data_IF_735909624351
#
_entry.id   IF_735909624351
#
_cell.length_a   1.000
_cell.length_b   1.000
_cell.length_c   1.000
_cell.angle_alpha   90.00
_cell.angle_beta   90.00
_cell.angle_gamma   90.00
#
_symmetry.space_group_name_H-M   'P 1'
#
loop_
_entity.id
_entity.type
_entity.pdbx_description
1 polymer ?
#
# COMPACT_ATOMS: atom_id res chain seq x y z
N UNK A 1 21.26 9.68 -29.24
CA UNK A 1 21.16 10.12 -28.12
C UNK A 1 20.26 9.40 -26.86
N UNK A 2 20.55 10.19 -25.30
CA UNK A 2 20.05 9.57 -24.61
C UNK A 2 18.66 10.13 -24.66
N UNK A 3 17.91 9.44 -24.37
CA UNK A 3 16.13 10.19 -24.13
C UNK A 3 16.03 11.09 -22.55
N UNK A 4 14.97 11.72 -22.97
CA UNK A 4 15.45 12.93 -21.95
C UNK A 4 13.10 12.81 -21.60
N UNK A 5 12.98 13.11 -19.82
CA UNK A 5 11.81 13.76 -19.59
C UNK A 5 11.16 15.00 -20.62
N UNK A 6 10.14 14.55 -21.23
CA UNK A 6 9.35 15.35 -21.98
C UNK A 6 8.71 16.18 -20.99
N UNK A 7 7.82 15.32 -20.91
CA UNK A 7 6.45 16.17 -19.76
C UNK A 7 5.82 15.13 -19.01
N UNK A 8 5.35 15.65 -17.88
CA UNK A 8 4.86 14.44 -16.54
C UNK A 8 3.56 15.30 -16.55
N UNK A 9 2.99 14.00 -16.13
CA UNK A 9 1.27 14.50 -16.22
C UNK A 9 0.39 14.01 -15.15
N UNK A 10 -0.62 14.58 -14.09
CA UNK A 10 -0.81 13.90 -13.05
C UNK A 10 -2.24 14.22 -13.15
N UNK A 11 -2.93 13.21 -12.40
CA UNK A 11 -4.49 13.26 -12.28
C UNK A 11 -4.82 12.20 -10.97
N UNK A 12 -6.17 12.71 -10.96
CA UNK A 12 -6.81 12.83 -9.35
C UNK A 12 -7.56 11.72 -9.82
N UNK A 13 -7.82 10.22 -9.34
CA UNK A 13 -8.75 9.23 -9.61
C UNK A 13 -9.50 8.92 -8.78
N UNK A 14 -10.84 8.79 -8.62
CA UNK A 14 -11.50 8.41 -7.42
C UNK A 14 -11.93 6.94 -7.96
N UNK A 15 -11.17 5.38 -7.57
CA UNK A 15 -11.83 4.56 -7.65
C UNK A 15 -12.37 3.76 -6.32
N UNK A 16 -13.71 3.37 -6.96
CA UNK A 16 -14.77 2.70 -5.86
C UNK A 16 -14.85 1.60 -5.27
N UNK A 17 -14.40 1.26 -4.02
CA UNK A 17 -14.19 0.45 -3.25
C UNK A 17 -15.45 -0.88 -3.33
N UNK A 18 -15.08 -2.08 -3.48
CA UNK A 18 -15.94 -3.47 -3.59
C UNK A 18 -16.91 -3.57 -2.54
N UNK A 19 -16.46 -2.95 -1.43
CA UNK A 19 -17.19 -2.77 -0.42
C UNK A 19 -16.21 -1.41 0.12
N UNK A 20 -17.51 -0.98 1.66
CA UNK A 20 -16.93 0.09 2.04
C UNK A 20 -15.77 -0.56 3.27
N UNK A 21 -14.45 -0.03 2.99
CA UNK A 21 -13.44 -0.43 3.83
C UNK A 21 -13.42 0.40 5.11
N UNK A 22 -13.88 -0.44 6.19
CA UNK A 22 -13.89 0.43 7.62
C UNK A 22 -12.25 0.12 8.26
N UNK A 23 -11.91 1.27 8.47
CA UNK A 23 -10.49 1.50 9.27
C UNK A 23 -10.67 1.84 10.85
N UNK A 24 -10.25 1.95 11.86
CA UNK A 24 -9.63 2.21 13.25
C UNK A 24 -10.22 4.10 13.33
N UNK A 25 -10.34 4.97 12.34
CA UNK A 25 -10.39 5.88 12.33
C UNK A 25 -11.02 6.76 10.88
N UNK A 26 -11.65 5.90 9.99
CA UNK A 26 -12.60 6.46 8.94
C UNK A 26 -13.03 5.14 8.53
N UNK A 27 -13.76 5.18 7.14
CA UNK A 27 -14.43 4.17 6.25
C UNK A 27 -14.19 4.76 5.47
N UNK A 28 -13.58 4.08 4.03
CA UNK A 28 -13.74 4.30 2.68
C UNK A 28 -14.60 3.64 1.95
N UNK A 29 -15.16 4.89 1.27
CA UNK A 29 -16.69 4.07 -0.24
C UNK A 29 -15.33 4.24 -1.16
N UNK A 30 -14.53 5.03 -1.64
CA UNK A 30 -13.63 4.89 -2.81
C UNK A 30 -11.90 5.30 -2.44
N UNK A 31 -10.96 4.82 -2.82
CA UNK A 31 -9.96 5.20 -3.26
C UNK A 31 -9.06 6.20 -3.92
N UNK A 32 -8.97 7.41 -3.58
CA UNK A 32 -8.58 8.16 -4.48
C UNK A 32 -6.97 8.38 -4.87
N UNK A 33 -6.73 7.98 -6.13
CA UNK A 33 -5.70 7.68 -6.49
C UNK A 33 -5.16 9.37 -7.32
N UNK A 34 -3.76 8.80 -7.47
CA UNK A 34 -2.81 10.43 -7.82
C UNK A 34 -2.03 9.29 -8.64
N UNK A 35 -2.55 9.46 -10.03
CA UNK A 35 -2.22 8.31 -11.83
C UNK A 35 -1.45 9.62 -12.23
N UNK A 36 0.47 9.20 -12.58
CA UNK A 36 1.20 9.95 -13.37
C UNK A 36 1.77 9.71 -14.58
N UNK A 37 1.48 10.09 -15.52
CA UNK A 37 2.07 9.60 -16.91
C UNK A 37 3.27 10.42 -16.85
N UNK A 38 4.56 10.02 -17.67
CA UNK A 38 5.61 10.53 -17.73
C UNK A 38 6.00 10.18 -19.61
N UNK A 39 6.30 11.02 -19.89
CA UNK A 39 6.79 10.99 -21.61
C UNK A 39 8.14 11.07 -21.46
N UNK A 40 8.31 9.95 -22.51
CA UNK A 40 9.93 10.10 -22.84
C UNK A 40 10.25 10.85 -24.11
N UNK A 41 11.39 11.49 -24.50
CA UNK A 41 11.60 12.57 -25.97
C UNK A 41 11.24 11.20 -27.12
N UNK A 42 11.80 10.13 -26.65
CA UNK A 42 11.39 9.08 -27.81
C UNK A 42 9.91 8.84 -28.12
N UNK A 43 8.69 8.89 -27.24
CA UNK A 43 7.68 8.63 -26.86
C UNK A 43 7.34 7.76 -26.01
N UNK A 44 8.25 7.14 -25.70
CA UNK A 44 7.87 6.14 -24.56
C UNK A 44 7.47 6.58 -23.19
N UNK A 45 6.09 5.90 -23.32
CA UNK A 45 5.12 6.29 -21.86
C UNK A 45 5.16 5.27 -20.60
N UNK A 46 5.86 5.80 -19.67
CA UNK A 46 5.45 5.27 -18.05
C UNK A 46 4.26 5.50 -16.87
N UNK A 47 4.02 4.51 -16.86
CA UNK A 47 2.50 5.36 -15.55
C UNK A 47 3.12 4.87 -13.93
N UNK A 48 3.05 5.66 -13.19
CA UNK A 48 3.40 5.44 -12.07
C UNK A 48 2.07 6.02 -11.05
N UNK A 49 2.02 5.56 -9.62
CA UNK A 49 1.14 6.06 -9.07
C UNK A 49 1.32 6.56 -7.50
N UNK A 50 0.47 7.27 -6.97
CA UNK A 50 0.83 7.59 -5.64
C UNK A 50 -0.80 7.27 -4.96
N UNK A 51 -0.38 6.37 -3.64
CA UNK A 51 -2.20 6.33 -3.34
C UNK A 51 -1.83 6.36 -1.70
N UNK A 52 -3.01 7.15 -0.97
CA UNK A 52 -3.18 7.83 0.43
C UNK A 52 -4.25 6.94 0.88
N UNK A 53 -4.63 6.48 2.09
CA UNK A 53 -5.16 5.83 2.70
C UNK A 53 -6.20 6.96 3.40
N UNK A 54 -7.57 6.90 3.26
CA UNK A 54 -8.64 7.60 3.48
C UNK A 54 -8.07 9.80 3.79
N UNK A 55 -7.32 10.01 2.60
CA UNK A 55 -6.33 11.19 2.78
C UNK A 55 -6.18 11.49 3.68
N UNK A 56 -6.00 12.88 4.29
CA UNK A 56 -5.23 12.80 5.58
C UNK A 56 -5.09 12.06 6.81
N UNK A 57 -6.27 11.09 6.55
CA UNK A 57 -6.38 10.48 8.32
C UNK A 57 -5.70 9.10 8.59
N UNK A 58 -4.78 9.15 7.71
CA UNK A 58 -4.14 8.41 7.63
C UNK A 58 -2.44 8.61 7.56
N UNK A 59 -1.65 9.47 6.80
CA UNK A 59 -0.69 10.25 6.08
C UNK A 59 -0.81 11.26 6.40
N UNK A 60 0.24 11.97 5.69
CA UNK A 60 0.99 13.46 5.95
C UNK A 60 0.98 13.86 4.31
N UNK A 61 0.37 13.31 3.49
CA UNK A 61 0.01 13.73 2.04
C UNK A 61 -1.51 13.47 1.59
N UNK A 62 -1.79 14.16 0.65
CA UNK A 62 -3.38 14.30 0.52
C UNK A 62 -3.08 14.25 -1.40
N UNK A 63 -4.01 13.33 -1.86
CA UNK A 63 -3.83 13.46 -3.30
C UNK A 63 -3.86 14.89 -4.27
N UNK A 64 -4.30 16.08 -3.54
CA UNK A 64 -4.69 17.08 -3.80
C UNK A 64 -2.71 17.83 -3.87
N UNK A 65 -2.44 17.37 -2.31
CA UNK A 65 -0.48 17.96 -2.04
C UNK A 65 0.19 17.26 -2.95
N UNK A 66 0.01 15.84 -3.14
CA UNK A 66 0.69 14.66 -3.77
C UNK A 66 0.80 15.29 -5.44
N UNK A 67 -0.70 15.89 -6.54
CA UNK A 67 -0.51 16.03 -7.53
C UNK A 67 -0.01 17.84 -7.99
N UNK A 68 -0.03 18.61 -6.73
CA UNK A 68 0.59 19.80 -6.40
C UNK A 68 1.78 19.87 -6.64
N UNK A 69 2.75 18.90 -5.72
CA UNK A 69 4.31 18.99 -5.62
C UNK A 69 4.57 18.13 -7.03
N UNK A 70 3.70 17.60 -7.69
CA UNK A 70 4.13 16.82 -8.87
C UNK A 70 4.32 18.24 -10.07
N UNK A 71 3.24 18.77 -9.71
CA UNK A 71 3.19 19.75 -11.26
C UNK A 71 4.18 20.76 -11.44
N UNK A 72 3.81 21.36 -9.53
CA UNK A 72 4.51 23.07 -9.61
C UNK A 72 6.26 22.43 -9.11
N UNK A 73 6.49 21.67 -8.56
CA UNK A 73 7.96 21.34 -8.40
C UNK A 73 8.38 20.39 -9.03
N UNK A 74 8.00 19.08 -9.46
CA UNK A 74 8.73 18.19 -9.22
C UNK A 74 8.70 17.73 -11.15
N UNK A 75 7.99 18.21 -11.95
CA UNK A 75 7.48 18.86 -12.89
C UNK A 75 8.90 19.72 -13.71
N UNK A 76 8.70 20.52 -12.96
CA UNK A 76 9.76 21.65 -13.75
C UNK A 76 11.53 21.40 -13.56
N UNK A 77 11.43 20.68 -12.66
CA UNK A 77 13.12 19.96 -12.31
C UNK A 77 13.84 18.94 -13.08
N UNK A 78 12.48 18.11 -13.62
CA UNK A 78 12.94 17.04 -14.14
C UNK A 78 12.71 17.16 -15.63
N UNK A 79 11.72 18.13 -16.21
CA UNK A 79 12.09 18.60 -17.44
C UNK A 79 13.60 18.65 -18.15
N UNK A 80 13.42 17.26 -19.34
CA UNK A 80 14.80 17.67 -20.32
C UNK A 80 15.64 17.13 -19.68
N UNK A 81 15.35 16.65 -18.14
CA UNK A 81 16.92 15.50 -17.60
C UNK A 81 16.72 14.47 -18.26
N UNK A 82 17.90 13.49 -18.65
CA UNK A 82 18.12 12.11 -18.82
C UNK A 82 17.39 11.44 -18.27
N UNK A 83 16.42 10.28 -19.15
CA UNK A 83 14.99 9.88 -18.55
C UNK A 83 16.28 8.68 -17.63
N UNK A 84 16.94 7.84 -18.34
CA UNK A 84 17.64 6.62 -18.35
C UNK A 84 18.42 6.73 -16.99
N UNK A 85 18.56 8.01 -16.21
CA UNK A 85 19.31 7.51 -14.83
C UNK A 85 18.82 8.11 -14.00
N UNK A 86 17.34 6.95 -13.14
CA UNK A 86 16.46 6.78 -12.32
C UNK A 86 17.28 7.37 -10.61
N UNK A 87 18.37 6.74 -10.72
CA UNK A 87 19.33 7.49 -8.91
C UNK A 87 19.38 8.95 -9.49
N UNK A 88 19.89 9.34 -10.72
CA UNK A 88 20.11 10.78 -10.63
C UNK A 88 19.05 11.61 -10.58
N UNK A 89 17.93 11.26 -11.04
CA UNK A 89 16.78 11.90 -11.04
C UNK A 89 15.97 11.83 -9.24
N UNK A 90 16.13 10.58 -8.46
CA UNK A 90 15.75 10.49 -7.25
C UNK A 90 16.68 11.09 -6.13
N UNK A 91 17.77 11.64 -6.58
CA UNK A 91 18.66 12.30 -6.08
C UNK A 91 18.43 13.87 -5.90
N UNK A 92 18.02 14.24 -7.32
CA UNK A 92 17.90 15.91 -7.62
C UNK A 92 16.21 16.13 -7.06
N UNK A 93 15.49 15.09 -7.02
CA UNK A 93 14.19 15.16 -6.16
C UNK A 93 13.69 15.26 -5.24
N UNK A 94 15.16 14.84 -4.18
CA UNK A 94 15.19 14.35 -2.87
C UNK A 94 16.19 15.93 -2.72
N UNK A 95 16.71 16.28 -3.17
CA UNK A 95 17.83 17.76 -2.86
C UNK A 95 17.12 18.98 -2.90
N UNK A 96 15.95 18.88 -4.18
CA UNK A 96 15.01 19.64 -4.28
C UNK A 96 13.92 20.32 -3.46
N UNK A 97 12.90 19.29 -2.66
CA UNK A 97 12.46 19.08 -2.04
C UNK A 97 12.56 18.26 -1.32
N UNK A 98 11.75 18.54 0.37
CA UNK A 98 11.89 17.38 1.63
C UNK A 98 10.42 16.96 1.60
N UNK A 99 10.38 16.14 2.22
CA UNK A 99 9.46 14.95 2.49
C UNK A 99 8.63 14.56 0.63
N UNK A 100 7.46 15.04 0.66
CA UNK A 100 6.38 14.17 -0.20
C UNK A 100 7.02 13.16 -0.97
N UNK A 101 6.77 12.09 -0.20
CA UNK A 101 7.03 10.82 -0.52
C UNK A 101 6.71 10.34 -1.76
N UNK A 102 5.26 10.57 -1.08
CA UNK A 102 4.22 9.80 -1.81
C UNK A 102 4.60 10.65 -3.57
N UNK A 103 4.25 11.67 -3.91
CA UNK A 103 4.68 12.48 -5.29
C UNK A 103 5.95 11.59 -6.04
N UNK A 104 7.15 11.59 -4.92
CA UNK A 104 8.61 11.30 -5.47
C UNK A 104 8.63 9.37 -6.04
N UNK A 105 7.40 8.59 -5.13
CA UNK A 105 7.37 7.29 -5.51
C UNK A 105 6.44 7.51 -6.85
N UNK A 106 5.45 7.89 -6.60
CA UNK A 106 4.87 8.14 -8.62
C UNK A 106 5.28 8.14 -9.35
N UNK A 107 6.48 9.63 -9.24
CA UNK A 107 7.27 9.27 -10.93
C UNK A 107 8.34 8.81 -10.76
N UNK A 108 8.77 8.02 -9.36
CA UNK A 108 10.12 6.94 -9.48
C UNK A 108 9.44 5.83 -10.42
N UNK A 109 8.05 5.59 -9.86
CA UNK A 109 7.74 4.26 -10.47
C UNK A 109 7.26 4.69 -12.65
N UNK A 110 6.90 5.79 -12.76
CA UNK A 110 6.86 5.86 -13.87
C UNK A 110 8.02 5.91 -14.86
N UNK A 111 8.91 6.14 -14.23
CA UNK A 111 10.49 6.07 -14.91
C UNK A 111 10.97 5.01 -14.95
N UNK A 112 10.77 4.03 -13.74
CA UNK A 112 10.85 2.72 -13.94
C UNK A 112 10.24 1.51 -15.08
N UNK A 113 9.08 2.42 -15.01
CA UNK A 113 8.09 1.54 -16.00
C UNK A 113 8.41 2.40 -17.40
N UNK A 114 8.67 3.43 -17.73
CA UNK A 114 9.07 4.07 -19.05
C UNK A 114 10.99 3.41 -19.37
N UNK A 115 11.15 2.99 -18.24
CA UNK A 115 12.70 2.25 -18.82
C UNK A 115 12.66 1.01 -18.89
N UNK A 116 11.58 0.04 -18.48
CA UNK A 116 11.40 -1.17 -18.84
C UNK A 116 10.75 -1.35 -19.88
N UNK A 117 10.53 -0.31 -20.26
CA UNK A 117 9.39 -0.39 -21.66
C UNK A 117 10.16 -0.20 -23.03
N UNK A 118 11.63 0.89 -22.66
CA UNK A 118 12.37 1.26 -23.25
C UNK A 118 13.12 -0.57 -23.85
N UNK A 119 13.73 -0.86 -22.78
CA UNK A 119 14.55 -2.32 -22.76
C UNK A 119 13.67 -3.49 -23.20
N UNK A 120 12.67 -3.38 -23.43
CA UNK A 120 11.54 -4.64 -23.72
C UNK A 120 12.05 -5.45 -21.98
N UNK A 121 12.22 -4.87 -21.12
CA UNK A 121 12.35 -6.03 -19.67
C UNK A 121 11.26 -5.63 -18.67
N UNK A 122 10.70 -6.63 -17.82
CA UNK A 122 9.72 -5.98 -16.82
C UNK A 122 10.98 -5.53 -15.65
N UNK A 123 9.88 -4.82 -14.74
CA UNK A 123 10.91 -4.13 -13.83
C UNK A 123 11.63 -4.81 -12.81
N UNK A 124 11.10 -5.91 -12.63
CA UNK A 124 11.67 -6.91 -11.71
C UNK A 124 12.97 -7.07 -12.58
N UNK A 125 13.39 -7.23 -13.51
CA UNK A 125 15.14 -7.77 -13.89
C UNK A 125 15.51 -6.03 -13.99
N UNK A 126 15.10 -5.28 -13.61
CA UNK A 126 15.87 -3.83 -13.44
C UNK A 126 16.36 -3.98 -12.11
N UNK A 127 15.47 -4.71 -11.53
CA UNK A 127 15.67 -4.45 -10.00
C UNK A 127 16.13 -5.37 -9.70
N UNK A 128 17.42 -6.51 -10.42
CA UNK A 128 18.23 -7.57 -10.35
C UNK A 128 17.18 -8.96 -10.10
N UNK A 129 16.61 -9.48 -10.36
CA UNK A 129 15.33 -10.37 -10.59
C UNK A 129 14.44 -10.50 -9.98
N UNK A 130 13.20 -11.58 -10.35
CA UNK A 130 12.33 -11.97 -9.37
C UNK A 130 12.85 -13.53 -8.87
N UNK A 131 12.69 -12.95 -7.18
CA UNK A 131 13.41 -14.76 -6.31
C UNK A 131 11.54 -15.25 -6.62
N UNK A 132 10.71 -15.07 -6.70
CA UNK A 132 9.57 -15.71 -6.90
C UNK A 132 8.63 -15.56 -8.26
N UNK A 133 8.06 -16.56 -8.83
CA UNK A 133 7.12 -16.30 -10.12
C UNK A 133 6.00 -15.58 -9.51
N UNK A 134 5.22 -16.08 -8.35
CA UNK A 134 4.31 -16.04 -7.99
C UNK A 134 4.67 -15.23 -6.32
N UNK A 135 3.39 -14.53 -5.67
CA UNK A 135 3.37 -14.12 -4.51
C UNK A 135 1.92 -14.07 -3.63
N UNK A 136 1.81 -14.96 -2.60
CA UNK A 136 0.98 -15.30 -2.09
C UNK A 136 -0.11 -13.88 -1.81
N UNK A 137 -1.39 -13.67 -1.96
CA UNK A 137 -2.38 -12.63 -1.75
C UNK A 137 -3.20 -13.00 -0.43
N UNK A 138 -2.26 -11.96 0.81
CA UNK A 138 -3.16 -11.86 2.06
C UNK A 138 -4.65 -11.23 1.59
N UNK A 139 -5.57 -11.58 2.48
CA UNK A 139 -7.35 -11.33 2.26
C UNK A 139 -7.37 -10.28 3.73
N UNK A 140 -8.04 -9.73 3.28
CA UNK A 140 -8.73 -8.72 4.94
C UNK A 140 -9.99 -9.14 5.34
N UNK A 141 -9.94 -9.75 6.25
CA UNK A 141 -11.78 -9.97 6.80
C UNK A 141 -12.11 -9.08 7.83
N UNK A 142 -12.42 -8.01 7.78
CA UNK A 142 -12.69 -6.77 8.36
C UNK A 142 -14.56 -6.51 8.42
N UNK A 143 -15.59 -7.32 8.54
CA UNK A 143 -16.86 -7.46 8.73
C UNK A 143 -17.33 -6.71 10.54
N UNK A 144 -16.04 -6.70 10.93
CA UNK A 144 -16.28 -6.71 12.40
C UNK A 144 -17.33 -7.80 12.88
N UNK A 145 -17.96 -8.76 12.36
CA UNK A 145 -18.62 -10.08 13.11
C UNK A 145 -17.96 -11.31 12.62
N UNK A 146 -17.30 -11.97 13.52
CA UNK A 146 -16.76 -13.15 13.85
C UNK A 146 -17.30 -14.26 12.63
N UNK A 147 -18.91 -14.27 12.69
CA UNK A 147 -19.36 -15.79 12.20
C UNK A 147 -19.41 -15.58 10.58
N UNK A 148 -19.33 -13.97 10.49
CA UNK A 148 -19.23 -13.29 8.79
C UNK A 148 -17.34 -13.62 8.35
N UNK A 149 -16.82 -13.35 9.32
CA UNK A 149 -15.50 -13.51 8.51
C UNK A 149 -15.05 -14.63 8.86
N UNK A 150 -15.04 -15.99 9.48
CA UNK A 150 -15.32 -17.10 9.21
C UNK A 150 -15.88 -17.55 8.04
N UNK A 151 -17.15 -17.59 8.09
CA UNK A 151 -17.57 -17.90 6.60
C UNK A 151 -17.05 -17.35 5.29
N UNK A 152 -16.63 -16.06 5.37
CA UNK A 152 -15.51 -15.60 4.32
C UNK A 152 -14.41 -16.00 4.27
N UNK A 153 -13.57 -16.17 5.62
CA UNK A 153 -12.21 -17.18 5.14
C UNK A 153 -12.34 -18.75 5.05
N UNK A 154 -13.80 -19.67 4.77
CA UNK A 154 -13.97 -21.11 4.76
C UNK A 154 -13.83 -20.86 3.52
N UNK A 155 -15.12 -19.69 2.84
CA UNK A 155 -14.96 -19.85 1.11
C UNK A 155 -14.08 -19.22 0.20
N UNK A 156 -12.95 -18.66 0.84
CA UNK A 156 -11.63 -18.45 -0.19
C UNK A 156 -10.69 -19.28 0.21
N UNK A 157 -11.11 -20.08 1.34
CA UNK A 157 -10.00 -21.35 1.47
C UNK A 157 -10.38 -22.73 0.75
N UNK A 158 -11.61 -22.74 0.96
CA UNK A 158 -12.12 -24.17 -0.50
C UNK A 158 -11.82 -23.55 -1.81
N UNK A 159 -12.15 -22.17 -2.13
CA UNK A 159 -12.02 -21.45 -3.84
C UNK A 159 -10.98 -21.69 -3.76
N UNK A 160 -9.53 -21.87 -2.85
CA UNK A 160 -7.81 -21.91 -3.33
C UNK A 160 -7.61 -20.71 -3.18
N UNK A 161 -8.41 -19.67 -2.89
CA UNK A 161 -8.03 -18.06 -3.52
C UNK A 161 -6.68 -17.42 -2.55
N UNK A 162 -7.03 -17.83 -1.37
CA UNK A 162 -6.28 -17.56 -0.23
C UNK A 162 -6.03 -18.12 0.82
N UNK A 163 -4.72 -18.33 1.22
CA UNK A 163 -4.28 -18.56 2.92
C UNK A 163 -3.44 -18.18 4.10
N UNK A 164 -4.12 -16.39 3.61
CA UNK A 164 -3.27 -15.69 4.56
C UNK A 164 -4.73 -14.75 5.11
N UNK A 165 -4.54 -14.26 6.41
CA UNK A 165 -6.03 -13.51 6.15
C UNK A 165 -5.56 -12.77 7.68
N UNK A 166 -6.07 -11.22 7.73
CA UNK A 166 -5.52 -10.10 8.06
C UNK A 166 -6.96 -9.81 8.76
N UNK A 167 -6.99 -9.87 9.78
CA UNK A 167 -8.14 -9.08 10.96
C UNK A 167 -8.11 -7.61 11.57
N UNK A 168 -8.64 -6.59 11.00
CA UNK A 168 -8.64 -5.40 12.08
C UNK A 168 -9.31 -5.21 13.35
N UNK A 169 -8.53 -4.65 14.10
CA UNK A 169 -8.68 -4.89 15.57
C UNK A 169 -8.33 -3.48 15.59
N UNK A 170 -8.78 -3.36 16.97
CA UNK A 170 -8.16 -2.03 17.87
C UNK A 170 -8.89 -1.20 17.97
N UNK A 171 -10.39 -0.90 17.40
CA UNK A 171 -11.53 -0.23 17.51
C UNK A 171 -12.68 -0.50 18.77
N UNK A 172 -12.52 -1.43 19.18
CA UNK A 172 -13.03 -2.07 20.36
C UNK A 172 -12.29 -2.60 21.71
N UNK A 173 -13.03 -2.66 22.59
CA UNK A 173 -12.48 -2.96 23.83
C UNK A 173 -11.67 -4.29 23.39
N UNK A 174 -9.84 -4.15 23.83
CA UNK A 174 -9.38 -5.43 24.69
C UNK A 174 -9.63 -6.74 23.92
N UNK A 175 -10.60 -7.16 25.18
CA UNK A 175 -11.45 -8.17 25.37
C UNK A 175 -12.31 -9.02 24.50
N UNK A 176 -12.81 -8.06 23.75
CA UNK A 176 -13.90 -8.08 22.69
C UNK A 176 -13.07 -8.59 21.29
N UNK A 177 -11.97 -8.08 20.80
CA UNK A 177 -10.73 -8.28 19.76
C UNK A 177 -10.50 -9.29 20.12
N UNK A 178 -9.61 -9.64 21.39
CA UNK A 178 -9.41 -11.20 21.76
C UNK A 178 -10.13 -11.52 21.43
N UNK A 179 -11.21 -11.94 21.77
CA UNK A 179 -11.97 -13.13 21.98
C UNK A 179 -12.72 -13.41 20.17
N UNK A 180 -13.24 -12.32 19.33
CA UNK A 180 -13.06 -12.52 18.03
C UNK A 180 -11.54 -12.94 17.43
N UNK A 181 -10.41 -12.66 17.63
CA UNK A 181 -9.40 -13.32 16.57
C UNK A 181 -9.25 -14.40 17.41
N UNK A 182 -9.44 -14.81 18.64
CA UNK A 182 -9.28 -16.49 19.19
C UNK A 182 -10.29 -17.45 18.37
N UNK A 183 -11.80 -16.81 18.12
CA UNK A 183 -12.54 -17.83 16.90
C UNK A 183 -11.82 -17.90 15.87
N UNK A 184 -11.77 -16.88 15.15
CA UNK A 184 -11.30 -16.87 13.75
C UNK A 184 -10.03 -17.81 13.73
N UNK A 185 -8.49 -17.59 14.60
CA UNK A 185 -7.50 -18.86 14.76
C UNK A 185 -8.08 -20.02 15.05
N UNK A 186 -9.29 -20.39 15.73
CA UNK A 186 -9.71 -21.67 16.37
C UNK A 186 -10.15 -22.29 14.79
N UNK A 187 -11.07 -21.71 13.70
CA UNK A 187 -12.06 -22.10 13.11
C UNK A 187 -10.82 -22.43 11.62
N UNK A 188 -9.81 -21.41 11.35
CA UNK A 188 -8.88 -21.14 10.47
C UNK A 188 -7.08 -21.51 10.60
N UNK A 189 -6.78 -21.10 11.58
CA UNK A 189 -5.43 -21.31 11.94
C UNK A 189 -4.52 -22.64 11.69
N UNK A 190 -5.74 -23.35 11.84
CA UNK A 190 -4.82 -24.86 11.30
C UNK A 190 -4.27 -24.96 9.30
N UNK A 191 -5.32 -24.10 8.77
CA UNK A 191 -4.83 -24.04 7.44
C UNK A 191 -4.68 -23.04 6.76
N UNK A 192 -4.43 -21.81 7.52
CA UNK A 192 -4.41 -20.41 6.93
C UNK A 192 -3.24 -19.91 7.77
N UNK A 193 -2.63 -18.73 7.35
CA UNK A 193 -2.07 -17.70 8.78
C UNK A 193 -2.83 -16.98 9.11
N UNK A 194 -2.77 -16.05 10.01
CA UNK A 194 -3.68 -15.44 10.61
C UNK A 194 -2.88 -14.21 11.17
N UNK A 195 -3.08 -13.11 10.44
CA UNK A 195 -2.32 -12.04 11.01
C UNK A 195 -3.67 -10.83 12.02
N UNK A 196 -2.70 -9.79 12.38
CA UNK A 196 -3.70 -8.90 12.88
C UNK A 196 -3.18 -7.19 12.56
N UNK A 197 -4.04 -6.09 12.63
CA UNK A 197 -3.59 -5.42 12.21
C UNK A 197 -4.65 -4.04 13.06
N UNK A 198 -3.72 -3.48 14.33
CA UNK A 198 -4.51 -2.64 14.92
C UNK A 198 -4.67 -1.07 14.96
N UNK A 199 -3.64 -0.93 13.70
CA UNK A 199 -3.20 0.97 13.43
C UNK A 199 -3.17 1.71 14.21
N UNK A 200 -2.03 1.51 15.11
CA UNK A 200 -1.84 2.13 16.35
C UNK A 200 -2.98 2.73 17.17
N UNK A 201 -3.87 1.98 17.52
CA UNK A 201 -5.25 2.33 18.22
C UNK A 201 -4.43 2.14 19.69
N UNK A 202 -3.67 1.30 20.24
CA UNK A 202 -3.71 0.94 21.41
C UNK A 202 -2.42 1.72 21.73
N UNK A 203 -2.64 2.17 23.77
CA UNK A 203 -1.37 2.75 24.46
C UNK A 203 -0.48 1.16 23.97
N UNK A 204 0.51 1.72 25.01
CA UNK A 204 1.44 0.60 25.51
C UNK A 204 1.43 -0.18 26.36
N UNK A 205 0.44 0.08 27.27
CA UNK A 205 0.05 -0.99 28.42
C UNK A 205 -0.85 -1.78 27.91
N UNK A 206 -2.02 -1.60 27.30
CA UNK A 206 -2.59 -2.26 26.31
C UNK A 206 -2.29 -3.14 25.02
N UNK A 207 -1.32 -2.42 24.33
CA UNK A 207 -0.26 -3.02 23.61
C UNK A 207 0.34 -4.15 23.93
N UNK A 208 1.01 -3.99 24.68
CA UNK A 208 1.76 -5.50 25.38
C UNK A 208 1.46 -5.88 26.02
N UNK A 209 -0.10 -5.89 26.40
CA UNK A 209 -1.08 -7.06 27.10
C UNK A 209 -1.53 -7.61 26.02
N UNK A 210 -2.08 -7.09 24.85
CA UNK A 210 -3.23 -7.43 23.51
C UNK A 210 -1.36 -8.50 22.92
N UNK A 211 -0.44 -8.19 23.01
CA UNK A 211 0.45 -8.78 22.00
C UNK A 211 0.85 -9.81 22.47
N UNK A 212 0.85 -10.00 23.99
CA UNK A 212 1.14 -11.44 24.55
C UNK A 212 0.12 -12.51 24.29
N UNK A 213 -1.16 -11.83 24.26
CA UNK A 213 -2.16 -12.35 24.71
C UNK A 213 -2.21 -13.14 22.77
N UNK A 214 -2.39 -12.22 22.04
CA UNK A 214 -2.54 -12.74 20.45
C UNK A 214 -1.30 -13.75 20.08
N UNK A 215 0.33 -13.56 20.90
CA UNK A 215 1.24 -14.58 20.73
C UNK A 215 0.59 -15.47 21.19
N UNK A 216 0.13 -15.71 22.01
CA UNK A 216 -0.40 -17.21 22.56
C UNK A 216 -1.23 -17.90 22.05
N UNK A 217 -2.03 -17.09 21.11
CA UNK A 217 -3.32 -17.89 20.15
C UNK A 217 -2.42 -18.57 19.02
N UNK A 218 -1.17 -18.12 18.45
CA UNK A 218 -0.98 -18.24 17.29
C UNK A 218 -0.91 -17.56 16.60
N UNK A 219 -1.36 -16.15 16.82
CA UNK A 219 -1.09 -15.43 15.65
C UNK A 219 0.55 -15.27 15.10
N UNK A 220 0.60 -14.95 13.57
CA UNK A 220 1.63 -14.98 13.19
C UNK A 220 2.23 -13.67 12.99
N UNK A 221 1.30 -12.59 12.87
CA UNK A 221 2.05 -10.91 12.66
C UNK A 221 1.27 -9.99 13.00
N UNK A 222 1.77 -9.07 14.04
CA UNK A 222 0.65 -7.69 14.86
C UNK A 222 1.57 -6.85 14.32
N UNK A 223 0.46 -6.19 13.58
CA UNK A 223 1.12 -5.03 12.55
C UNK A 223 0.65 -3.79 13.38
N UNK A 224 1.63 -2.44 13.92
CA UNK A 224 0.97 -1.68 14.54
C UNK A 224 0.09 -1.74 15.75
N UNK A 225 0.92 -2.02 16.72
CA UNK A 225 -0.10 -2.41 17.90
C UNK A 225 0.01 -0.91 18.62
N UNK A 226 0.73 0.05 18.55
CA UNK A 226 0.85 0.93 18.72
C UNK A 226 1.45 2.27 18.07
N UNK A 227 0.71 3.48 18.72
CA UNK A 227 1.76 4.48 17.94
C UNK A 227 3.10 4.54 17.57
N UNK A 228 4.29 4.76 16.49
CA UNK A 228 5.36 5.27 16.28
C UNK A 228 5.99 6.33 17.36
#
# INVERSE_FOLDING_TARGET
MTATVEQIESWIVDVPTIRPHKLSMTTMGCQSLVIVRLTRSDGICGIGEATTIGGLSYGVESPEAISSAITHYLTPLLKGQPADNLNALTARMNGAIKGNTFAKSAIETALLDAQGKALGLPISALLGGALQAALPVLWTLASGDTAKDIAEGEKLLAEGRHRAFKLKIGARELATDLRHTRAIVEALGDRASIRVDVNQAWDAATGAKGCRELAAMGVDLIEQPVSA
#
